data_IF_396414657718
#
_entry.id   IF_396414657718
#
_cell.length_a   1.000
_cell.length_b   1.000
_cell.length_c   1.000
_cell.angle_alpha   90.00
_cell.angle_beta   90.00
_cell.angle_gamma   90.00
#
_symmetry.space_group_name_H-M   'P 1'
#
loop_
_entity.id
_entity.type
_entity.pdbx_description
1 polymer ?
#
# COMPACT_ATOMS: atom_id res chain seq x y z
N UNK A 1 9.95 -15.37 12.20
CA UNK A 1 9.85 -14.35 12.64
C UNK A 1 11.63 -13.93 13.20
N UNK A 2 12.39 -13.28 12.17
CA UNK A 2 13.39 -13.37 12.30
C UNK A 2 14.55 -12.52 11.41
N UNK A 3 14.02 -11.32 11.45
CA UNK A 3 14.60 -10.10 10.68
C UNK A 3 15.09 -9.25 11.83
N UNK A 4 16.23 -9.02 12.07
CA UNK A 4 16.51 -8.13 13.26
C UNK A 4 16.42 -6.67 12.63
N UNK A 5 16.47 -5.98 11.34
CA UNK A 5 16.55 -4.89 11.17
C UNK A 5 14.76 -4.44 10.18
N UNK A 6 14.73 -3.67 9.67
CA UNK A 6 13.07 -3.43 8.77
C UNK A 6 12.92 -4.18 7.51
N UNK A 7 11.99 -4.05 6.72
CA UNK A 7 11.75 -4.72 5.49
C UNK A 7 10.52 -3.73 5.01
N UNK A 8 11.34 -3.31 3.97
CA UNK A 8 10.77 -2.54 2.78
C UNK A 8 9.04 -3.21 2.32
N UNK A 9 8.03 -2.80 3.34
CA UNK A 9 6.87 -3.33 3.26
C UNK A 9 6.01 -2.30 2.24
N UNK A 10 5.47 -2.85 0.78
CA UNK A 10 4.59 -2.21 -0.32
C UNK A 10 2.76 -2.37 0.43
N UNK A 11 2.35 -1.57 0.29
CA UNK A 11 1.07 -2.29 0.31
C UNK A 11 0.36 -1.68 -0.82
N UNK A 12 -0.34 -2.83 -1.70
CA UNK A 12 -1.24 -2.48 -2.76
C UNK A 12 -2.89 -2.27 -2.58
N UNK A 13 -3.31 -1.30 -2.72
CA UNK A 13 -4.56 -0.84 -3.02
C UNK A 13 -5.14 -0.78 -3.82
N UNK A 14 -6.73 -0.72 -3.24
CA UNK A 14 -7.59 -0.36 -4.49
C UNK A 14 -8.06 1.07 -4.66
N UNK A 15 -8.01 1.72 -5.65
CA UNK A 15 -8.96 3.13 -5.88
C UNK A 15 -10.22 3.14 -5.28
N UNK A 16 -10.99 1.74 -4.65
CA UNK A 16 -12.01 2.32 -3.82
C UNK A 16 -11.89 2.63 -2.40
N UNK A 17 -10.58 2.48 -2.37
CA UNK A 17 -10.48 2.11 -0.51
C UNK A 17 -10.80 3.63 0.05
N UNK A 18 -11.36 3.77 0.94
CA UNK A 18 -11.31 4.86 1.67
C UNK A 18 -10.10 5.25 2.47
N UNK A 19 -10.04 6.74 3.44
CA UNK A 19 -9.01 6.38 4.22
C UNK A 19 -9.44 5.81 5.44
N UNK A 20 -10.61 5.82 5.91
CA UNK A 20 -10.46 4.97 7.03
C UNK A 20 -10.48 3.52 7.06
N UNK A 21 -10.43 2.57 5.93
CA UNK A 21 -9.48 1.50 5.33
C UNK A 21 -8.02 1.55 5.62
N UNK A 22 -7.52 2.83 5.30
CA UNK A 22 -6.19 2.71 5.67
C UNK A 22 -5.75 2.83 7.15
N UNK A 23 -6.36 3.48 7.91
CA UNK A 23 -5.90 3.67 9.12
C UNK A 23 -6.36 2.27 9.83
N UNK A 24 -7.48 1.61 9.40
CA UNK A 24 -7.78 0.29 9.64
C UNK A 24 -6.29 -0.41 9.96
N UNK A 25 -5.96 -0.49 8.57
CA UNK A 25 -4.90 -1.50 8.02
C UNK A 25 -3.14 -1.20 8.69
N UNK A 26 -3.37 0.45 9.41
CA UNK A 26 -2.34 1.03 9.63
C UNK A 26 -1.72 0.38 11.39
N UNK A 27 -3.38 0.47 11.71
CA UNK A 27 -3.99 0.10 13.31
C UNK A 27 -3.63 -1.49 13.40
N UNK A 28 -3.94 -1.95 12.45
CA UNK A 28 -3.76 -3.67 12.61
C UNK A 28 -2.62 -3.92 12.27
N UNK A 29 -1.50 -3.90 11.35
CA UNK A 29 -0.07 -3.44 10.94
C UNK A 29 0.88 -3.23 12.46
N UNK A 30 0.24 -2.22 13.26
CA UNK A 30 1.12 -1.74 14.22
C UNK A 30 0.69 -2.92 15.36
N UNK A 31 -0.39 -3.63 15.82
CA UNK A 31 -1.21 -4.74 16.34
C UNK A 31 -0.23 -5.66 16.33
N UNK A 32 -0.09 -5.79 14.79
CA UNK A 32 0.73 -7.21 14.97
C UNK A 32 2.39 -7.24 14.68
N UNK A 33 2.78 -5.93 15.31
CA UNK A 33 4.23 -5.80 15.25
C UNK A 33 5.07 -5.75 13.89
N UNK A 34 4.38 -5.12 12.66
CA UNK A 34 4.99 -4.44 11.92
C UNK A 34 5.74 -3.57 12.12
N UNK A 35 7.19 -3.90 11.65
CA UNK A 35 8.03 -2.09 11.79
C UNK A 35 7.51 -1.07 11.27
N UNK A 36 7.92 -1.45 9.88
CA UNK A 36 7.64 -0.20 8.88
C UNK A 36 6.71 -0.71 7.81
N UNK A 37 5.70 0.17 7.35
CA UNK A 37 5.24 0.35 6.26
C UNK A 37 5.55 1.58 5.14
N UNK A 38 6.57 1.08 4.45
CA UNK A 38 6.96 1.99 3.28
C UNK A 38 6.54 2.45 1.91
N UNK A 39 5.47 1.95 1.25
CA UNK A 39 4.52 2.86 0.44
C UNK A 39 2.72 2.18 0.53
N UNK A 40 2.03 3.26 0.27
CA UNK A 40 1.27 2.37 -0.42
C UNK A 40 0.36 2.61 -1.82
N UNK A 41 0.40 2.15 -2.61
CA UNK A 41 0.21 2.10 -3.65
C UNK A 41 -0.94 1.72 -4.11
N UNK A 42 -1.96 2.69 -5.10
CA UNK A 42 -3.20 2.43 -6.01
C UNK A 42 -2.37 2.01 -7.07
N UNK A 43 -3.52 0.96 -8.16
CA UNK A 43 -3.55 0.67 -9.01
C UNK A 43 -3.94 2.16 -10.14
N UNK A 44 -3.51 2.07 -10.73
CA UNK A 44 -3.93 3.21 -11.72
C UNK A 44 -4.95 2.53 -12.49
N UNK A 45 -6.77 3.05 -12.58
CA UNK A 45 -7.74 2.38 -13.33
C UNK A 45 -7.98 3.29 -14.17
N UNK A 46 -7.45 4.71 -14.88
CA UNK A 46 -7.88 5.61 -15.52
C UNK A 46 -6.57 5.37 -16.72
N UNK A 47 -5.77 4.16 -17.06
CA UNK A 47 -5.60 4.08 -18.31
C UNK A 47 -5.32 4.61 -19.11
N UNK A 48 -6.85 4.82 -19.66
CA UNK A 48 -7.67 5.63 -20.95
C UNK A 48 -6.68 6.35 -21.34
N UNK A 49 -6.45 7.69 -20.33
CA UNK A 49 -6.25 8.91 -20.25
C UNK A 49 -5.12 8.97 -21.20
N UNK A 50 -4.07 8.31 -21.43
CA UNK A 50 -2.75 8.73 -22.13
C UNK A 50 -2.28 6.84 -23.28
N UNK A 51 -3.08 7.30 -24.46
CA UNK A 51 -2.70 6.78 -25.63
C UNK A 51 -1.24 6.21 -25.57
N UNK A 52 -0.55 7.62 -25.22
CA UNK A 52 0.72 7.62 -25.80
C UNK A 52 1.99 7.17 -24.58
N UNK A 53 1.42 6.67 -23.58
CA UNK A 53 2.13 6.37 -23.00
C UNK A 53 2.05 4.75 -22.01
N UNK A 54 1.25 3.81 -22.70
CA UNK A 54 1.25 2.36 -22.60
C UNK A 54 1.94 1.56 -23.29
N UNK A 55 2.81 1.16 -23.23
CA UNK A 55 3.49 -0.11 -24.04
C UNK A 55 2.78 -1.66 -23.66
#
# INVERSE_FOLDING_TARGET
QHVDQGISFTLFLKDTMTTRDLNRIDLYAHHKGIKTLYYARTKDTTQENCLSCVV
#
